data_IF_696311919973
#
_entry.id   IF_696311919973
#
_cell.length_a   1.000
_cell.length_b   1.000
_cell.length_c   1.000
_cell.angle_alpha   90.00
_cell.angle_beta   90.00
_cell.angle_gamma   90.00
#
_symmetry.space_group_name_H-M   'P 1'
#
loop_
_entity.id
_entity.type
_entity.pdbx_description
1 polymer ?
#
# COMPACT_ATOMS: atom_id res chain seq x y z
N UNK A 1 18.41 -2.69 1.33
CA UNK A 1 17.29 -3.12 1.99
C UNK A 1 16.65 -1.64 1.76
N UNK A 2 16.75 -1.06 3.16
CA UNK A 2 16.30 0.64 2.78
C UNK A 2 16.52 1.41 2.19
N UNK A 3 17.76 1.55 1.43
CA UNK A 3 17.69 2.72 0.18
C UNK A 3 17.10 2.04 -1.31
N UNK A 4 17.15 0.82 -1.33
CA UNK A 4 16.53 0.20 -2.51
C UNK A 4 14.48 -0.35 -2.70
N UNK A 5 14.24 -0.71 -1.24
CA UNK A 5 13.07 -1.42 -0.91
C UNK A 5 11.88 -0.59 -0.25
N UNK A 6 12.49 0.68 0.28
CA UNK A 6 11.61 1.68 1.46
C UNK A 6 11.66 3.15 0.57
N UNK A 7 10.41 4.22 0.96
CA UNK A 7 10.31 5.21 0.69
C UNK A 7 11.25 5.72 1.16
N UNK A 8 11.90 7.25 0.75
CA UNK A 8 12.59 8.31 0.73
C UNK A 8 12.71 8.89 2.42
N UNK A 9 11.47 9.03 2.70
CA UNK A 9 11.18 9.38 4.14
C UNK A 9 9.89 8.77 4.26
N UNK A 10 9.85 8.18 5.88
CA UNK A 10 8.69 7.92 6.36
C UNK A 10 8.87 8.65 7.49
N UNK A 11 7.70 8.10 8.75
CA UNK A 11 7.43 8.75 9.72
C UNK A 11 7.78 7.66 11.08
N UNK A 12 8.23 8.05 11.95
CA UNK A 12 8.68 7.25 12.94
C UNK A 12 7.68 7.44 13.80
N UNK A 13 7.14 6.49 14.05
CA UNK A 13 5.88 5.78 14.87
C UNK A 13 5.27 7.02 16.06
N UNK A 14 6.03 5.92 17.29
CA UNK A 14 6.27 7.03 18.09
C UNK A 14 6.49 8.17 18.20
N UNK A 15 7.34 9.21 17.32
CA UNK A 15 7.49 10.46 17.89
C UNK A 15 6.54 11.11 16.68
N UNK A 16 5.92 10.74 15.76
CA UNK A 16 5.16 11.27 15.24
C UNK A 16 6.02 12.42 14.29
N UNK A 17 7.47 12.10 13.49
CA UNK A 17 8.07 12.78 13.06
C UNK A 17 8.62 11.88 11.75
N UNK A 18 9.29 12.87 10.65
CA UNK A 18 9.69 12.27 9.58
C UNK A 18 11.19 11.75 9.69
N UNK A 19 11.66 11.06 9.11
CA UNK A 19 13.03 10.16 9.25
C UNK A 19 13.66 9.65 8.03
N UNK A 20 14.32 9.97 7.65
CA UNK A 20 15.31 9.96 6.30
C UNK A 20 15.95 8.45 6.18
N UNK A 21 16.24 7.70 4.73
CA UNK A 21 16.82 6.29 4.73
C UNK A 21 17.85 6.32 5.91
N UNK A 22 18.75 7.46 5.80
CA UNK A 22 20.10 7.32 6.82
C UNK A 22 19.57 7.18 7.89
N UNK A 23 18.86 8.24 8.86
CA UNK A 23 18.24 8.00 10.08
C UNK A 23 17.56 6.28 10.07
N UNK A 24 16.39 5.95 9.66
CA UNK A 24 16.39 4.56 9.07
C UNK A 24 17.24 3.21 9.30
N UNK A 25 18.27 3.57 8.78
CA UNK A 25 19.69 2.60 8.43
C UNK A 25 20.14 2.61 10.24
N UNK A 26 20.39 3.77 10.68
CA UNK A 26 20.78 3.95 11.74
C UNK A 26 20.59 3.45 13.02
N UNK A 27 19.25 3.30 12.70
CA UNK A 27 17.95 3.18 14.05
C UNK A 27 18.06 1.45 14.19
N UNK A 28 18.13 1.15 12.51
CA UNK A 28 18.01 -0.80 12.96
C UNK A 28 19.27 -1.12 12.70
N UNK A 29 20.11 -0.19 12.51
CA UNK A 29 21.83 -0.85 12.19
C UNK A 29 22.04 -1.85 13.38
N UNK A 30 21.72 -1.75 14.96
CA UNK A 30 22.50 -2.75 15.57
C UNK A 30 21.41 -3.82 15.86
N UNK A 31 20.27 -3.82 15.26
CA UNK A 31 19.26 -4.78 14.76
C UNK A 31 19.66 -5.91 13.49
N UNK A 32 20.32 -5.65 12.91
CA UNK A 32 21.30 -6.04 11.60
C UNK A 32 22.21 -6.35 11.65
N UNK A 33 23.23 -5.84 12.35
CA UNK A 33 24.28 -6.67 12.98
C UNK A 33 23.84 -7.85 13.95
N UNK A 34 22.79 -7.71 14.61
CA UNK A 34 22.95 -8.41 15.50
C UNK A 34 22.09 -9.67 14.46
N UNK A 35 21.96 -10.10 13.58
CA UNK A 35 21.30 -11.46 12.78
C UNK A 35 22.66 -12.53 12.91
N UNK A 36 21.99 -13.72 13.42
CA UNK A 36 22.38 -14.78 13.64
C UNK A 36 22.81 -15.82 12.05
N UNK A 37 22.88 -16.93 11.85
CA UNK A 37 22.61 -17.84 10.64
C UNK A 37 21.87 -18.40 11.57
N UNK A 38 21.22 -18.95 12.39
CA UNK A 38 20.54 -19.75 13.05
C UNK A 38 18.87 -18.93 12.59
N UNK A 39 18.86 -17.72 13.14
CA UNK A 39 17.75 -16.39 12.45
C UNK A 39 17.63 -17.11 10.74
N UNK A 40 18.70 -16.69 9.92
CA UNK A 40 18.68 -16.95 8.72
C UNK A 40 18.10 -18.41 8.39
N UNK A 41 18.50 -19.64 9.05
CA UNK A 41 17.93 -20.88 8.62
C UNK A 41 16.47 -20.92 9.14
N UNK A 42 15.40 -19.97 9.46
CA UNK A 42 14.22 -20.33 10.26
C UNK A 42 13.56 -18.94 8.85
N UNK A 43 14.01 -18.77 8.35
CA UNK A 43 13.57 -18.29 6.96
C UNK A 43 14.03 -18.24 5.86
N UNK A 44 14.96 -19.53 5.64
CA UNK A 44 15.74 -20.25 4.58
C UNK A 44 14.10 -20.91 4.35
N UNK A 45 14.18 -21.59 3.11
CA UNK A 45 13.90 -22.22 2.23
C UNK A 45 14.12 -23.25 0.89
N UNK A 46 13.69 -24.28 0.10
CA UNK A 46 14.51 -25.28 -0.39
C UNK A 46 14.99 -24.51 -1.53
N UNK A 47 14.27 -23.15 -1.99
CA UNK A 47 14.89 -22.69 -3.04
C UNK A 47 15.21 -21.07 -3.33
N UNK A 48 14.66 -20.87 -2.01
CA UNK A 48 15.40 -19.50 -2.02
C UNK A 48 17.17 -19.20 -1.22
N UNK A 49 17.13 -18.50 -2.74
CA UNK A 49 18.72 -17.31 -2.55
C UNK A 49 18.57 -17.18 -1.00
N UNK A 50 20.43 -16.90 -0.31
CA UNK A 50 20.64 -16.00 0.48
C UNK A 50 20.32 -14.84 0.69
N UNK A 51 20.16 -14.08 -0.70
CA UNK A 51 19.72 -12.50 -0.79
C UNK A 51 18.23 -12.41 -0.29
N UNK A 52 17.65 -12.96 -1.08
CA UNK A 52 15.82 -13.59 -0.48
C UNK A 52 15.73 -13.62 0.64
N UNK A 53 16.60 -14.45 1.63
CA UNK A 53 16.23 -14.99 3.02
C UNK A 53 16.88 -13.30 4.13
N UNK A 54 17.61 -13.17 3.80
CA UNK A 54 18.33 -12.16 3.74
C UNK A 54 17.03 -11.04 4.17
N UNK A 55 17.15 -10.68 2.71
CA UNK A 55 15.44 -9.46 2.72
C UNK A 55 14.61 -10.39 3.55
N UNK A 56 13.70 -10.80 3.31
CA UNK A 56 12.84 -11.44 4.64
C UNK A 56 13.17 -11.07 6.05
N UNK A 57 14.22 -11.76 6.35
CA UNK A 57 14.64 -11.16 7.57
C UNK A 57 14.52 -9.64 7.62
N UNK A 58 15.31 -8.56 6.89
CA UNK A 58 15.16 -7.55 6.81
C UNK A 58 13.98 -7.02 7.27
N UNK A 59 12.24 -7.43 6.25
CA UNK A 59 11.40 -6.86 6.64
C UNK A 59 10.79 -7.25 7.91
N UNK A 60 10.98 -8.39 8.24
CA UNK A 60 10.70 -8.83 9.26
C UNK A 60 11.11 -7.67 10.69
N UNK A 61 12.40 -7.29 10.56
CA UNK A 61 12.78 -6.69 11.71
C UNK A 61 12.16 -5.05 11.68
N UNK A 62 12.20 -4.31 10.31
CA UNK A 62 12.38 -3.31 9.92
C UNK A 62 10.75 -3.07 9.29
N UNK A 63 9.75 -3.29 9.93
CA UNK A 63 8.69 -2.81 9.72
C UNK A 63 8.04 -1.87 9.45
N UNK A 64 7.58 -1.16 8.44
CA UNK A 64 6.81 -0.07 8.15
C UNK A 64 4.99 -0.22 7.65
N UNK A 65 4.31 0.63 7.78
CA UNK A 65 3.02 0.53 7.78
C UNK A 65 2.71 1.38 6.28
N UNK A 66 1.73 1.33 5.56
CA UNK A 66 1.51 2.10 4.46
C UNK A 66 0.15 2.66 4.50
N UNK A 67 -0.23 3.60 4.37
CA UNK A 67 -1.59 4.32 4.29
C UNK A 67 -1.89 4.09 3.20
N UNK A 68 -3.34 3.94 3.00
CA UNK A 68 -3.73 4.01 1.73
C UNK A 68 -5.09 4.49 2.10
N UNK A 69 -5.49 5.88 1.36
CA UNK A 69 -6.74 6.88 1.76
C UNK A 69 -7.25 7.49 0.76
N UNK A 70 -8.48 8.55 1.39
CA UNK A 70 -8.36 9.84 0.18
C UNK A 70 -8.06 11.04 1.56
N UNK A 71 -7.66 11.57 0.71
CA UNK A 71 -7.17 12.80 1.11
C UNK A 71 -8.00 13.83 1.50
N UNK A 72 -7.99 14.66 2.87
CA UNK A 72 -9.87 15.58 2.95
C UNK A 72 -9.21 16.96 2.15
N UNK A 73 -9.96 17.31 2.30
CA UNK A 73 -10.37 18.53 1.24
C UNK A 73 -8.89 19.60 1.62
N UNK A 74 -9.21 19.93 2.86
CA UNK A 74 -8.29 20.78 3.49
C UNK A 74 -7.53 20.19 4.97
N UNK A 75 -6.30 20.30 5.59
CA UNK A 75 -5.34 20.30 6.93
C UNK A 75 -5.07 18.82 6.45
N UNK A 76 -4.18 18.28 5.21
CA UNK A 76 -3.57 16.96 5.13
C UNK A 76 -2.10 17.50 5.68
N UNK A 77 -1.38 16.52 6.36
CA UNK A 77 -0.05 17.24 6.57
C UNK A 77 0.55 16.95 5.31
N UNK A 78 1.35 18.16 4.74
CA UNK A 78 2.70 17.89 3.91
C UNK A 78 4.03 18.05 4.77
N UNK A 79 4.73 17.56 3.47
CA UNK A 79 6.16 17.12 3.67
C UNK A 79 6.73 18.49 4.45
N UNK A 80 6.83 19.83 3.82
CA UNK A 80 6.63 20.80 4.63
C UNK A 80 6.34 20.93 6.12
N UNK A 81 5.04 21.11 6.10
CA UNK A 81 4.62 20.84 7.36
C UNK A 81 4.75 20.13 8.50
N UNK A 82 5.57 18.84 7.94
CA UNK A 82 6.13 18.06 8.68
C UNK A 82 7.58 18.13 9.19
N UNK A 83 8.22 18.70 8.67
CA UNK A 83 9.48 19.08 8.43
C UNK A 83 10.24 20.57 9.05
N UNK A 84 8.99 21.29 8.98
CA UNK A 84 9.13 22.51 10.34
C UNK A 84 8.62 22.88 11.40
N UNK A 85 9.28 22.97 12.08
CA UNK A 85 8.63 23.58 13.47
C UNK A 85 7.49 24.35 13.55
N UNK A 86 6.62 24.39 12.84
CA UNK A 86 5.06 24.83 12.93
C UNK A 86 4.02 24.12 14.09
N UNK A 87 4.75 24.59 15.29
CA UNK A 87 4.17 23.84 16.31
C UNK A 87 3.05 23.60 16.85
N UNK A 88 2.30 24.48 16.13
CA UNK A 88 0.57 25.04 17.08
C UNK A 88 -0.26 24.27 16.05
N UNK A 89 -0.35 25.05 14.81
CA UNK A 89 -1.73 25.22 14.03
C UNK A 89 -2.09 24.46 13.35
N UNK A 90 -0.67 23.49 12.55
CA UNK A 90 -0.91 22.11 11.78
C UNK A 90 -1.10 20.81 12.53
N UNK A 91 -0.93 20.50 13.81
CA UNK A 91 -0.71 19.35 14.69
C UNK A 91 -2.53 19.74 15.09
N UNK A 92 -2.71 20.36 15.04
CA UNK A 92 -4.83 20.49 15.12
C UNK A 92 -5.30 20.28 14.18
N UNK A 93 -4.65 19.83 12.82
CA UNK A 93 -5.35 19.64 11.80
C UNK A 93 -6.54 18.61 11.97
N UNK A 94 -7.23 18.56 11.21
CA UNK A 94 -8.16 17.34 11.14
C UNK A 94 -7.07 16.15 10.09
N UNK A 95 -6.23 16.06 9.15
CA UNK A 95 -5.35 15.35 8.78
C UNK A 95 -4.45 15.06 9.67
N UNK A 96 -3.87 15.64 10.31
CA UNK A 96 -2.89 15.37 11.30
C UNK A 96 -3.11 14.82 13.03
N UNK A 97 -4.54 14.54 13.00
CA UNK A 97 -5.40 13.89 13.84
C UNK A 97 -5.94 13.04 12.83
N UNK A 98 -5.90 12.67 11.65
CA UNK A 98 -5.70 11.45 10.67
C UNK A 98 -4.76 10.76 10.59
N UNK A 99 -3.22 11.51 10.43
CA UNK A 99 -2.27 10.97 10.57
C UNK A 99 -2.01 10.07 12.02
N UNK A 100 -1.90 10.80 12.81
CA UNK A 100 -1.98 10.06 14.28
C UNK A 100 -2.65 9.44 14.59
N UNK A 101 -3.98 8.85 14.27
CA UNK A 101 -4.50 7.70 14.20
C UNK A 101 -4.24 6.73 13.54
N UNK A 102 -3.41 6.98 12.14
CA UNK A 102 -2.86 6.06 11.31
C UNK A 102 -1.63 5.41 11.98
N UNK A 103 -0.44 6.18 12.67
CA UNK A 103 0.32 6.03 13.35
C UNK A 103 0.11 5.51 14.57
N UNK A 104 -0.94 5.08 15.50
CA UNK A 104 -1.79 4.24 16.51
C UNK A 104 -2.04 3.16 15.54
N UNK A 105 -2.74 2.56 14.82
CA UNK A 105 -2.75 1.42 14.44
C UNK A 105 -2.12 0.77 13.48
N UNK A 106 -0.63 1.80 13.37
CA UNK A 106 0.85 1.13 12.64
C UNK A 106 1.27 -0.05 13.48
N UNK A 107 1.20 1.04 14.92
CA UNK A 107 1.55 0.85 16.14
C UNK A 107 1.07 -1.01 16.41
N UNK A 108 -0.17 -1.45 16.48
CA UNK A 108 -1.06 -2.50 17.13
C UNK A 108 -0.39 -3.82 15.98
N UNK A 109 0.40 -3.28 14.57
CA UNK A 109 1.05 -4.24 14.13
C UNK A 109 2.60 -4.46 13.92
N UNK A 110 3.31 -3.98 15.44
CA UNK A 110 4.55 -3.53 15.27
C UNK A 110 5.14 -2.53 14.69
N UNK A 111 4.73 -1.95 13.35
CA UNK A 111 5.41 -0.96 12.92
C UNK A 111 5.68 0.33 13.49
N UNK A 112 7.06 0.67 13.28
CA UNK A 112 7.60 1.62 13.76
C UNK A 112 7.84 2.45 13.09
N UNK A 113 8.09 2.44 11.61
CA UNK A 113 7.79 3.54 10.75
C UNK A 113 6.12 3.63 10.06
N UNK A 114 5.40 4.46 9.50
CA UNK A 114 4.78 4.28 8.90
C UNK A 114 5.14 5.45 7.69
N UNK A 115 3.75 5.33 6.64
CA UNK A 115 3.96 6.05 5.40
C UNK A 115 3.02 6.77 4.99
N UNK A 116 2.73 7.84 4.34
CA UNK A 116 1.61 8.73 3.94
C UNK A 116 2.18 9.27 2.40
N UNK A 117 1.51 9.34 1.42
CA UNK A 117 1.95 9.79 0.41
C UNK A 117 1.83 11.82 0.30
N UNK A 118 1.00 11.78 1.30
CA UNK A 118 0.73 13.74 1.75
C UNK A 118 2.18 14.39 2.66
N UNK A 119 2.42 13.47 3.07
CA UNK A 119 3.65 14.43 3.47
C UNK A 119 5.40 13.48 3.91
N UNK A 120 5.13 11.94 3.28
CA UNK A 120 6.32 11.43 3.20
C UNK A 120 7.11 11.89 1.45
N UNK A 121 6.49 12.04 0.93
CA UNK A 121 7.17 12.81 -0.64
C UNK A 121 7.23 14.25 -0.61
N UNK A 122 8.68 14.70 -0.60
CA UNK A 122 8.89 15.68 -1.07
C UNK A 122 8.48 16.30 -2.66
N UNK A 123 7.11 16.91 -2.58
CA UNK A 123 6.60 17.11 -3.76
C UNK A 123 7.41 18.16 -4.75
N UNK A 124 8.50 19.18 -3.65
CA UNK A 124 9.12 19.77 -4.60
C UNK A 124 10.39 19.75 -5.09
N UNK A 125 10.49 18.27 -5.11
CA UNK A 125 11.82 18.13 -5.27
C UNK A 125 11.60 16.87 -6.28
N UNK A 126 12.12 16.95 -8.19
CA UNK A 126 11.04 16.57 -9.29
C UNK A 126 11.80 15.64 -8.89
N UNK A 127 13.15 14.83 -8.99
CA UNK A 127 13.80 13.37 -8.66
C UNK A 127 13.37 12.48 -7.53
N UNK A 128 12.40 12.94 -6.40
CA UNK A 128 11.79 12.68 -5.41
C UNK A 128 10.38 12.32 -5.77
N UNK A 129 10.09 12.89 -6.25
CA UNK A 129 8.81 12.85 -6.99
C UNK A 129 8.63 11.54 -7.86
N UNK A 130 9.87 11.81 -8.96
CA UNK A 130 9.68 10.84 -10.01
C UNK A 130 10.06 9.47 -9.20
N UNK A 131 11.19 9.05 -8.13
CA UNK A 131 11.30 7.77 -7.68
C UNK A 131 10.04 7.06 -6.81
N UNK A 132 9.01 8.68 -6.37
CA UNK A 132 8.03 7.98 -5.65
C UNK A 132 6.99 7.12 -6.47
N UNK A 133 6.63 7.52 -7.55
CA UNK A 133 5.78 7.46 -8.60
C UNK A 133 5.96 5.95 -9.30
N UNK A 134 7.66 5.69 -9.73
CA UNK A 134 8.46 4.62 -9.89
C UNK A 134 8.31 3.24 -9.15
N UNK A 135 8.69 3.61 -7.56
CA UNK A 135 8.65 2.84 -6.63
C UNK A 135 7.65 2.76 -5.98
N UNK A 136 5.93 3.22 -6.12
CA UNK A 136 5.40 2.73 -5.20
C UNK A 136 4.48 2.19 -5.26
N UNK A 137 4.68 0.88 -5.84
CA UNK A 137 3.78 -0.13 -5.75
C UNK A 137 4.97 -1.44 -4.75
N UNK A 138 6.24 -0.97 -5.18
CA UNK A 138 7.40 -1.98 -4.54
C UNK A 138 7.60 -1.16 -3.22
N UNK A 139 7.42 0.09 -2.54
CA UNK A 139 6.68 0.13 -1.28
C UNK A 139 5.71 -0.59 -0.65
N UNK A 140 4.26 -0.35 -1.68
CA UNK A 140 3.54 -0.96 -0.84
C UNK A 140 3.74 -2.04 -0.75
N UNK A 141 4.09 -3.20 -1.75
CA UNK A 141 4.46 -4.65 -1.66
C UNK A 141 5.42 -4.62 -0.62
N UNK A 142 6.05 -3.94 0.01
CA UNK A 142 7.48 -4.43 0.47
C UNK A 142 6.90 -3.71 1.91
N UNK A 143 5.55 -3.38 1.97
CA UNK A 143 4.88 -2.89 3.58
C UNK A 143 4.70 -3.98 4.59
N UNK A 144 4.61 -3.90 5.24
CA UNK A 144 4.38 -5.17 6.67
C UNK A 144 3.16 -5.61 6.69
N UNK A 145 2.02 -3.91 6.49
CA UNK A 145 0.87 -4.03 6.14
C UNK A 145 0.80 -2.70 5.38
N UNK A 146 -0.85 -2.77 5.08
CA UNK A 146 -1.21 -1.85 4.43
C UNK A 146 -2.66 -1.35 5.20
N UNK A 147 -3.09 -0.41 5.41
CA UNK A 147 -4.21 0.34 6.00
C UNK A 147 -4.73 1.15 5.11
N UNK A 148 -5.68 0.22 4.56
CA UNK A 148 -6.48 1.12 3.66
C UNK A 148 -7.72 1.85 4.96
N UNK A 149 -8.22 3.11 5.10
CA UNK A 149 -8.87 4.37 5.64
C UNK A 149 -10.35 4.56 5.06
N UNK A 150 -11.30 4.06 4.76
CA UNK A 150 -12.57 3.72 3.82
C UNK A 150 -13.48 4.78 4.87
N UNK A 151 -12.90 6.30 4.89
CA UNK A 151 -13.65 7.55 5.40
C UNK A 151 -15.36 7.71 5.61
N UNK A 152 -15.78 6.97 4.92
CA UNK A 152 -16.91 7.03 4.30
C UNK A 152 -17.96 5.48 4.85
N UNK A 153 -17.43 4.52 5.07
CA UNK A 153 -17.82 3.17 5.12
C UNK A 153 -17.85 2.59 6.85
N UNK A 154 -18.99 2.00 7.29
CA UNK A 154 -19.44 1.40 8.27
C UNK A 154 -19.41 -0.03 8.39
N UNK A 155 -19.70 -0.60 7.43
CA UNK A 155 -19.53 -1.73 6.66
C UNK A 155 -18.98 -2.27 5.46
N UNK A 156 -19.61 -3.47 4.75
CA UNK A 156 -18.92 -3.73 3.56
C UNK A 156 -19.72 -3.33 2.50
N UNK A 157 -21.19 -3.42 3.30
CA UNK A 157 -22.52 -2.33 1.97
C UNK A 157 -22.23 -0.58 1.90
N UNK A 158 -21.62 -0.31 2.31
CA UNK A 158 -20.72 0.99 1.73
C UNK A 158 -20.16 1.10 1.04
N UNK A 159 -19.26 -0.17 0.51
CA UNK A 159 -17.96 0.04 -0.56
C UNK A 159 -18.78 0.66 -2.11
N UNK A 160 -19.91 0.01 -2.19
CA UNK A 160 -20.09 0.94 -3.67
C UNK A 160 -20.74 2.34 -3.49
N UNK A 161 -20.53 3.05 -2.31
CA UNK A 161 -20.56 4.18 -2.76
C UNK A 161 -19.13 5.18 -2.26
N UNK A 162 -18.21 3.80 -1.67
CA UNK A 162 -16.81 4.35 -1.45
C UNK A 162 -15.76 5.21 -2.06
N UNK A 163 -15.71 6.43 -1.91
CA UNK A 163 -15.06 6.90 -3.47
C UNK A 163 -13.65 6.46 -3.59
N UNK A 164 -13.18 5.42 -2.40
CA UNK A 164 -11.68 4.75 -2.56
C UNK A 164 -11.64 3.96 -3.63
N UNK A 165 -12.72 3.10 -3.90
CA UNK A 165 -12.74 2.32 -4.88
C UNK A 165 -12.79 2.27 -6.31
N UNK A 166 -12.91 3.97 -6.41
CA UNK A 166 -12.77 4.94 -8.28
C UNK A 166 -11.56 5.57 -8.11
N UNK A 167 -10.76 5.56 -7.38
CA UNK A 167 -9.45 6.03 -7.44
C UNK A 167 -8.86 5.94 -8.06
N UNK A 168 -8.00 6.15 -8.85
CA UNK A 168 -6.54 5.32 -10.00
C UNK A 168 -5.77 4.98 -9.22
N UNK A 169 -5.21 5.79 -8.27
CA UNK A 169 -3.72 5.54 -7.42
C UNK A 169 -4.45 4.22 -6.40
N UNK A 170 -5.78 3.69 -5.77
CA UNK A 170 -5.46 3.29 -4.68
C UNK A 170 -5.90 1.67 -5.62
N UNK A 171 -5.78 1.62 -7.08
CA UNK A 171 -5.59 0.35 -7.57
C UNK A 171 -4.31 -0.63 -7.09
N UNK A 172 -3.36 -0.03 -7.16
CA UNK A 172 -1.98 -0.47 -6.67
C UNK A 172 -1.96 -0.32 -5.55
N UNK A 173 -1.98 0.08 -4.96
CA UNK A 173 -2.42 0.30 -3.15
C UNK A 173 -3.64 -0.78 -2.95
N UNK A 174 -4.27 -1.75 -3.86
CA UNK A 174 -4.94 -3.01 -3.50
C UNK A 174 -4.26 -3.91 -3.63
N UNK A 175 -3.77 -3.62 -4.66
CA UNK A 175 -3.06 -4.91 -5.34
C UNK A 175 -1.76 -5.26 -5.03
N UNK A 176 -1.10 -4.41 -4.46
CA UNK A 176 0.44 -4.65 -4.71
C UNK A 176 1.23 -4.89 -2.87
N UNK A 177 0.25 -4.45 -2.01
CA UNK A 177 0.69 -4.77 -0.62
C UNK A 177 0.35 -6.49 -0.11
N UNK A 178 1.08 -7.64 0.30
CA UNK A 178 0.78 -8.51 0.71
C UNK A 178 -0.19 -8.45 1.85
N UNK A 179 -0.40 -7.60 2.26
CA UNK A 179 -1.51 -7.84 4.08
C UNK A 179 -2.00 -6.73 3.61
N UNK A 180 -3.07 -6.61 4.02
CA UNK A 180 -3.94 -5.86 4.51
C UNK A 180 -4.73 -5.28 5.16
N UNK A 181 -5.58 -4.10 6.03
CA UNK A 181 -6.54 -3.96 7.39
C UNK A 181 -6.94 -2.90 6.64
N UNK A 182 -8.67 -3.05 6.38
CA UNK A 182 -9.70 -1.97 6.65
C UNK A 182 -10.24 -1.84 7.41
N UNK A 183 -10.05 -0.27 7.57
CA UNK A 183 -10.50 0.42 8.67
C UNK A 183 -11.78 1.30 8.32
N UNK A 184 -13.08 1.59 8.78
CA UNK A 184 -13.99 2.52 8.34
C UNK A 184 -14.14 3.65 8.95
N UNK A 185 -15.22 4.39 9.33
CA UNK A 185 -15.21 5.77 9.94
C UNK A 185 -15.25 5.16 11.28
N UNK A 186 -14.60 6.51 12.26
CA UNK A 186 -13.89 6.59 13.29
C UNK A 186 -12.16 5.59 13.32
N UNK A 187 -12.06 4.91 12.45
CA UNK A 187 -11.11 4.12 12.42
C UNK A 187 -11.10 2.55 12.98
N UNK A 188 -12.65 2.26 12.99
CA UNK A 188 -12.98 1.44 13.40
C UNK A 188 -12.69 -0.12 12.31
N UNK A 189 -12.63 -1.29 12.71
CA UNK A 189 -12.24 -2.02 11.82
C UNK A 189 -13.31 -2.80 11.33
N UNK A 190 -13.45 -3.07 9.87
CA UNK A 190 -14.69 -3.75 8.93
C UNK A 190 -14.74 -5.11 9.54
N UNK A 191 -13.64 -6.06 9.96
CA UNK A 191 -13.54 -6.86 9.81
C UNK A 191 -12.65 -7.27 11.68
N UNK A 192 -13.35 -8.84 11.45
CA UNK A 192 -12.46 -9.35 12.83
C UNK A 192 -10.88 -9.70 12.58
N UNK A 193 -10.62 -9.77 11.02
CA UNK A 193 -9.39 -10.22 10.66
C UNK A 193 -8.12 -9.62 11.05
N UNK A 194 -7.19 -9.83 11.50
CA UNK A 194 -6.15 -8.63 11.64
C UNK A 194 -5.17 -8.97 10.09
N UNK A 195 -5.54 -9.71 8.99
CA UNK A 195 -5.08 -9.59 7.63
C UNK A 195 -6.33 -9.93 6.64
N UNK A 196 -6.71 -8.79 6.23
CA UNK A 196 -7.89 -9.23 5.15
C UNK A 196 -7.80 -9.68 4.02
N UNK A 197 -6.57 -9.66 3.68
CA UNK A 197 -6.34 -10.80 2.49
C UNK A 197 -5.83 -12.02 2.32
N UNK A 198 -5.89 -12.26 4.00
CA UNK A 198 -5.62 -13.64 4.46
C UNK A 198 -6.96 -13.82 5.65
N UNK A 199 -7.89 -14.20 5.73
CA UNK A 199 -8.83 -14.30 6.67
C UNK A 199 -8.13 -15.71 7.50
N UNK A 200 -8.51 -15.81 8.43
CA UNK A 200 -8.19 -16.77 9.30
C UNK A 200 -9.25 -17.92 8.68
N UNK A 201 -8.81 -19.28 8.19
CA UNK A 201 -9.63 -19.89 7.50
C UNK A 201 -10.73 -20.65 9.16
N UNK A 202 -11.83 -20.41 9.55
CA UNK A 202 -12.70 -20.80 10.51
C UNK A 202 -12.73 -22.61 10.45
N UNK A 203 -12.93 -23.11 9.23
CA UNK A 203 -12.70 -24.45 8.99
C UNK A 203 -11.89 -25.41 8.98
N UNK A 204 -10.83 -24.69 9.53
CA UNK A 204 -9.44 -25.91 10.18
C UNK A 204 -9.87 -25.85 12.04
N UNK A 205 -10.62 -26.85 12.73
CA UNK A 205 -10.67 -26.64 14.20
C UNK A 205 -9.45 -27.04 14.40
N UNK A 206 -9.30 -25.63 15.24
CA UNK A 206 -8.01 -25.88 16.52
C UNK A 206 -8.55 -27.19 17.45
N UNK A 207 -7.65 -28.12 17.58
CA UNK A 207 -8.17 -29.29 18.58
C UNK A 207 -8.42 -28.98 20.05
N UNK A 208 -7.90 -27.56 20.46
CA UNK A 208 -8.27 -26.97 21.72
C UNK A 208 -9.17 -26.20 22.02
N UNK A 209 -10.21 -25.58 21.45
CA UNK A 209 -11.27 -24.65 21.38
C UNK A 209 -12.69 -25.43 21.69
N UNK A 210 -13.11 -25.44 22.77
CA UNK A 210 -14.38 -25.64 23.28
C UNK A 210 -15.47 -24.51 22.68
N UNK A 211 -16.56 -25.63 22.19
CA UNK A 211 -17.87 -24.82 21.66
C UNK A 211 -17.76 -23.73 22.29
N UNK A 212 -18.09 -22.57 21.89
CA UNK A 212 -19.20 -21.36 21.99
C UNK A 212 -19.57 -21.34 20.10
N UNK A 213 -20.70 -20.68 20.22
CA UNK A 213 -21.30 -20.49 19.16
C UNK A 213 -21.12 -19.28 18.45
N UNK A 214 -20.32 -18.99 17.64
CA UNK A 214 -19.57 -17.27 17.33
C UNK A 214 -21.06 -17.60 16.01
N UNK A 215 -21.89 -16.75 16.51
CA UNK A 215 -22.65 -16.48 15.48
C UNK A 215 -21.75 -15.67 13.98
N UNK A 216 -22.70 -16.17 12.91
CA UNK A 216 -22.10 -15.92 11.68
C UNK A 216 -21.61 -14.26 11.35
N UNK A 217 -21.24 -13.48 11.95
CA UNK A 217 -20.95 -12.08 11.26
C UNK A 217 -19.93 -11.75 10.33
N UNK A 218 -19.08 -12.67 9.57
CA UNK A 218 -17.91 -12.58 8.64
C UNK A 218 -18.46 -11.88 7.56
N UNK A 219 -18.33 -11.00 7.55
CA UNK A 219 -17.93 -9.99 6.24
C UNK A 219 -16.74 -10.02 5.83
N UNK A 220 -17.11 -10.84 5.12
CA UNK A 220 -15.68 -11.45 3.87
C UNK A 220 -16.06 -10.15 2.87
N UNK A 221 -14.55 -9.14 3.16
CA UNK A 221 -14.41 -8.31 2.45
C UNK A 221 -13.82 -8.36 1.28
N UNK A 222 -13.16 -9.32 1.15
CA UNK A 222 -12.48 -9.96 -0.59
C UNK A 222 -13.67 -10.37 -1.02
N UNK A 223 -14.90 -10.82 -0.81
CA UNK A 223 -16.14 -11.22 -1.63
C UNK A 223 -16.58 -9.87 -1.83
N UNK A 224 -16.70 -9.46 -0.82
CA UNK A 224 -17.09 -7.81 -1.65
C UNK A 224 -16.53 -6.73 -2.04
N UNK A 225 -15.26 -6.52 -2.26
CA UNK A 225 -14.19 -5.93 -3.21
C UNK A 225 -13.98 -6.63 -4.25
N UNK A 226 -14.41 -8.12 -4.59
CA UNK A 226 -14.41 -8.87 -5.82
C UNK A 226 -15.46 -8.59 -6.49
N UNK A 227 -16.84 -8.44 -5.77
CA UNK A 227 -17.85 -8.55 -6.40
C UNK A 227 -18.31 -6.76 -6.93
N UNK A 228 -17.23 -5.80 -6.33
CA UNK A 228 -17.39 -4.53 -6.51
C UNK A 228 -16.72 -4.00 -7.64
N UNK A 229 -14.97 -4.52 -7.57
CA UNK A 229 -14.11 -4.29 -8.51
C UNK A 229 -13.67 -4.88 -9.75
N UNK A 230 -14.62 -6.27 -9.74
CA UNK A 230 -14.57 -7.10 -10.83
C UNK A 230 -12.79 -8.20 -10.65
N UNK A 231 -12.54 -7.73 -9.65
CA UNK A 231 -10.82 -8.57 -9.84
C UNK A 231 -10.92 -9.52 -8.57
N UNK A 232 -10.62 -10.44 -8.82
CA UNK A 232 -10.66 -12.30 -9.01
C UNK A 232 -9.72 -12.29 -7.31
N UNK A 233 -10.27 -12.66 -6.20
CA UNK A 233 -9.07 -12.98 -4.83
C UNK A 233 -8.07 -13.64 -5.25
N UNK A 234 -7.52 -14.19 -6.04
CA UNK A 234 -6.13 -14.45 -6.23
C UNK A 234 -5.94 -13.29 -6.55
N UNK A 235 -6.23 -12.47 -7.64
CA UNK A 235 -5.09 -11.52 -7.55
C UNK A 235 -5.34 -10.56 -6.42
N UNK A 236 -6.48 -10.24 -5.93
CA UNK A 236 -5.92 -9.33 -4.49
C UNK A 236 -5.43 -10.07 -3.31
N UNK A 237 -5.10 -11.32 -3.36
CA UNK A 237 -4.34 -11.99 -2.35
C UNK A 237 -2.83 -11.82 -2.95
N UNK A 238 -2.26 -12.20 -4.17
CA UNK A 238 -0.98 -12.67 -4.57
C UNK A 238 -1.09 -12.23 -6.09
N UNK A 239 -1.29 -11.36 -6.07
CA UNK A 239 -0.86 -10.43 -7.53
C UNK A 239 0.62 -10.38 -8.09
N UNK A 240 0.18 -10.50 -9.43
CA UNK A 240 2.05 -10.78 -10.32
C UNK A 240 2.07 -9.14 -11.19
N UNK A 241 2.75 -8.94 -10.72
CA UNK A 241 2.94 -7.35 -12.10
C UNK A 241 3.67 -7.88 -13.45
N UNK A 242 3.43 -7.20 -14.40
CA UNK A 242 4.15 -7.31 -15.83
C UNK A 242 2.87 -7.27 -16.83
N UNK A 243 3.49 -7.76 -18.47
CA UNK A 243 2.29 -7.56 -19.27
C UNK A 243 1.85 -8.91 -19.44
N UNK A 244 1.04 -9.53 -18.38
CA UNK A 244 -0.20 -10.57 -18.86
C UNK A 244 -1.35 -10.07 -18.28
N UNK A 245 -2.57 -10.84 -18.76
CA UNK A 245 -4.04 -10.47 -18.81
C UNK A 245 -4.07 -8.94 -18.81
N UNK A 246 -3.73 -8.07 -19.85
CA UNK A 246 -3.59 -6.48 -20.21
C UNK A 246 -4.91 -6.13 -19.92
N UNK A 247 -5.32 -6.74 -20.60
CA UNK A 247 -7.04 -6.46 -21.13
C UNK A 247 -8.42 -6.47 -19.70
N UNK A 248 -8.09 -7.09 -18.86
CA UNK A 248 -8.27 -7.33 -17.12
C UNK A 248 -7.69 -6.04 -16.35
N UNK A 249 -6.73 -6.21 -16.13
CA UNK A 249 -6.23 -4.93 -15.81
C UNK A 249 -6.09 -3.32 -16.36
N UNK A 250 -6.73 -3.29 -17.26
CA UNK A 250 -7.30 -2.15 -17.95
C UNK A 250 -8.11 -2.00 -17.92
N UNK A 251 -9.39 -3.03 -17.80
CA UNK A 251 -10.72 -3.14 -17.30
C UNK A 251 -10.79 -2.66 -15.38
N UNK A 252 -10.28 -2.97 -14.69
CA UNK A 252 -9.98 -2.86 -13.25
C UNK A 252 -9.80 -1.13 -13.29
N UNK A 253 -8.71 -0.61 -14.04
CA UNK A 253 -8.33 0.65 -14.77
C UNK A 253 -9.27 2.09 -15.07
N UNK A 254 -9.94 1.23 -15.89
CA UNK A 254 -10.64 1.70 -16.34
C UNK A 254 -12.47 2.56 -15.96
N UNK A 255 -12.30 1.66 -14.38
CA UNK A 255 -13.47 2.10 -13.69
C UNK A 255 -13.25 3.51 -12.91
N UNK A 256 -11.90 3.42 -12.99
CA UNK A 256 -11.07 4.86 -11.71
C UNK A 256 -11.08 6.13 -11.98
N UNK A 257 -10.75 7.04 -11.43
CA UNK A 257 -10.63 8.64 -12.21
C UNK A 257 -9.58 8.73 -11.06
N UNK A 258 -8.87 10.31 -11.96
CA UNK A 258 -7.53 10.65 -11.39
C UNK A 258 -7.87 12.32 -11.58
N UNK A 259 -7.22 12.54 -10.29
CA UNK A 259 -7.63 14.28 -10.51
C UNK A 259 -6.58 14.93 -11.23
N UNK A 260 -5.63 14.24 -11.60
CA UNK A 260 -4.67 14.83 -12.63
C UNK A 260 -4.52 13.89 -13.59
N UNK A 261 -5.11 14.39 -14.80
CA UNK A 261 -4.81 13.33 -16.33
C UNK A 261 -3.81 12.22 -16.15
N UNK A 262 -2.43 12.78 -16.05
CA UNK A 262 -1.34 12.12 -16.27
C UNK A 262 -1.27 10.94 -15.51
N UNK A 263 -1.75 10.75 -14.37
CA UNK A 263 -1.88 9.81 -12.92
C UNK A 263 -3.05 8.47 -13.65
N UNK A 264 -3.44 8.71 -14.80
CA UNK A 264 -4.40 7.91 -15.60
C UNK A 264 -3.38 6.89 -15.91
N UNK A 265 -2.09 7.05 -16.07
CA UNK A 265 -1.04 6.24 -16.74
C UNK A 265 -0.03 6.33 -15.89
N UNK A 266 0.39 7.18 -14.68
CA UNK A 266 1.02 6.92 -14.03
C UNK A 266 0.70 5.97 -12.72
N UNK A 267 -0.31 5.84 -12.68
CA UNK A 267 -0.86 5.21 -11.45
C UNK A 267 -0.71 3.10 -11.90
N UNK A 268 -0.79 3.21 -13.20
CA UNK A 268 -1.00 1.85 -13.79
C UNK A 268 0.97 1.34 -14.29
N UNK A 269 2.04 2.20 -14.00
CA UNK A 269 3.09 1.69 -13.91
C UNK A 269 3.84 0.79 -13.18
N UNK A 270 3.19 0.48 -12.23
CA UNK A 270 3.69 -0.32 -10.96
C UNK A 270 3.01 -1.66 -11.05
N UNK A 271 1.46 -1.63 -11.39
CA UNK A 271 0.63 -2.52 -12.13
C UNK A 271 1.13 -3.84 -13.24
N UNK A 272 1.72 -2.83 -14.51
CA UNK A 272 2.48 -3.30 -15.53
C UNK A 272 3.75 -3.70 -15.78
N UNK A 273 4.73 -3.58 -14.40
CA UNK A 273 6.15 -3.11 -14.36
C UNK A 273 7.21 -2.76 -15.42
N UNK A 274 6.38 -1.37 -16.00
CA UNK A 274 7.07 -0.88 -16.88
C UNK A 274 8.21 -0.05 -16.01
N UNK A 275 8.82 0.81 -16.72
CA UNK A 275 8.94 2.47 -17.20
C UNK A 275 8.57 3.35 -17.69
N UNK A 276 8.55 4.18 -17.08
CA UNK A 276 7.98 5.58 -17.81
C UNK A 276 8.44 7.17 -17.35
N UNK A 277 9.10 7.56 -17.99
CA UNK A 277 9.61 9.59 -17.61
C UNK A 277 8.32 10.19 -17.21
N UNK A 278 8.43 10.28 -15.91
CA UNK A 278 7.00 11.64 -15.27
C UNK A 278 7.40 12.77 -15.81
N UNK A 279 6.31 13.40 -16.33
CA UNK A 279 6.28 14.82 -17.16
C UNK A 279 4.98 15.48 -16.87
N UNK A 280 4.33 16.21 -15.70
CA UNK A 280 3.15 16.60 -15.30
C UNK A 280 3.14 17.76 -16.36
N UNK A 281 2.48 17.99 -16.89
CA UNK A 281 1.60 19.50 -18.20
C UNK A 281 1.49 18.61 -19.24
N UNK A 282 2.16 17.15 -19.70
CA UNK A 282 1.82 16.27 -20.66
C UNK A 282 0.45 16.16 -21.09
N UNK A 283 -0.35 16.06 -20.24
CA UNK A 283 -1.53 15.79 -20.25
C UNK A 283 -2.07 14.58 -20.83
N UNK A 284 -2.88 14.30 -22.07
CA UNK A 284 -2.75 12.89 -22.31
C UNK A 284 -1.79 11.70 -23.16
N UNK A 285 -0.99 13.22 -23.15
CA UNK A 285 0.26 12.22 -24.10
C UNK A 285 1.04 11.30 -22.88
N UNK A 286 0.86 11.03 -21.51
CA UNK A 286 1.19 10.02 -20.62
C UNK A 286 0.45 8.76 -21.11
N UNK A 287 -0.76 8.72 -21.67
CA UNK A 287 -1.53 7.48 -21.40
C UNK A 287 -0.99 6.72 -22.82
N UNK A 288 -0.39 7.87 -23.83
CA UNK A 288 -0.35 6.84 -25.37
C UNK A 288 1.19 6.53 -25.19
N UNK A 289 1.90 7.14 -24.49
CA UNK A 289 3.46 6.56 -24.06
C UNK A 289 3.09 5.37 -23.05
N UNK A 290 2.09 5.17 -21.97
CA UNK A 290 1.89 3.99 -21.44
C UNK A 290 1.41 2.76 -22.55
N UNK A 291 0.37 3.23 -23.81
CA UNK A 291 0.08 2.04 -24.37
C UNK A 291 0.92 1.70 -25.26
N UNK A 292 1.96 2.67 -25.68
CA UNK A 292 2.60 2.17 -26.66
C UNK A 292 4.12 0.97 -26.37
N UNK A 293 4.06 1.43 -25.14
CA UNK A 293 4.85 0.37 -24.13
C UNK A 293 4.31 -1.08 -24.16
N UNK A 294 2.94 -1.05 -23.92
CA UNK A 294 2.27 -2.14 -23.29
C UNK A 294 1.37 -2.83 -24.26
N UNK A 295 1.42 -2.27 -26.15
CA UNK A 295 1.46 -2.35 -27.09
C UNK A 295 2.58 -3.47 -28.09
N UNK A 296 3.79 -2.72 -27.46
CA UNK A 296 5.38 -3.02 -28.10
C UNK A 296 5.53 -4.25 -27.18
N UNK A 297 5.03 -4.85 -26.00
CA UNK A 297 5.14 -5.91 -25.21
C UNK A 297 4.27 -7.26 -24.79
N UNK A 298 3.14 -6.68 -25.31
CA UNK A 298 1.81 -7.59 -25.08
C UNK A 298 1.66 -7.81 -26.48
N UNK A 299 1.95 -9.18 -26.73
CA UNK A 299 1.26 -10.66 -28.03
C UNK A 299 -0.27 -10.37 -28.36
N UNK A 300 -1.14 -9.73 -27.76
CA UNK A 300 -1.96 -10.23 -27.52
C UNK A 300 -3.03 -9.18 -27.94
N UNK A 301 -4.13 -9.36 -29.05
CA UNK A 301 -4.64 -8.30 -29.44
C UNK A 301 -6.01 -7.84 -28.57
N UNK A 302 -5.87 -8.92 -27.30
CA UNK A 302 -6.93 -8.57 -26.30
C UNK A 302 -6.57 -7.57 -25.40
N UNK A 303 -5.85 -7.05 -25.65
CA UNK A 303 -5.70 -5.67 -25.01
C UNK A 303 -6.54 -3.98 -25.43
N UNK A 304 -7.13 -4.72 -26.62
CA UNK A 304 -8.78 -3.75 -26.80
C UNK A 304 -10.10 -4.26 -26.27
N UNK A 305 -9.99 -5.33 -25.57
CA UNK A 305 -11.36 -5.88 -24.71
C UNK A 305 -11.38 -5.15 -23.27
N UNK A 306 -11.30 -3.75 -23.12
CA UNK A 306 -11.47 -3.52 -21.46
C UNK A 306 -12.56 -2.70 -21.52
#
# INVERSE_FOLDING_TARGET
>A
YVFSGMPAHLIHVPSVRLVDRDEVFNMFKPAVEAITEDELKNFSGPSRTRKETLNKVLRDKIKFAMLSHRWLDTGEPTFQGMSELQEDMSKNSAGYHKLTKFCEKAREYDCQLAWSDTCCINKNSSAELDEAIQAMFNWYHNAAICIAYLASSSSVSDFAQEPWFTRGWTLQELLAPEKMKFYGKNWEPLSDNLDDKHPRDLTTPSEDEISTPVAPSQSDILTAITRLTEIERHDLVSFSRGIHNVHQRLRWASRRTTTRIEDMAYSLIGIFDISLSITYGEGQRSWFRLMEIILQQCKSWEVFVW
#
